data_IF_126777048635
#
_entry.id   IF_126777048635
#
_cell.length_a   1.000
_cell.length_b   1.000
_cell.length_c   1.000
_cell.angle_alpha   90.00
_cell.angle_beta   90.00
_cell.angle_gamma   90.00
#
_symmetry.space_group_name_H-M   'P 1'
#
loop_
_entity.id
_entity.type
_entity.pdbx_description
1 polymer ?
#
# COMPACT_ATOMS: atom_id res chain seq x y z
N UNK A 1 -8.63 -3.94 5.25
CA UNK A 1 -7.74 -4.75 4.18
C UNK A 1 -6.97 -5.79 5.23
N UNK A 2 -6.81 -7.16 5.09
CA UNK A 2 -5.72 -8.30 6.17
C UNK A 2 -4.56 -8.32 5.13
N UNK A 3 -3.52 -7.72 6.72
CA UNK A 3 -2.57 -7.84 6.06
C UNK A 3 -2.06 -9.51 6.98
N UNK A 4 -1.04 -9.93 6.72
CA UNK A 4 -0.40 -11.00 6.81
C UNK A 4 1.32 -10.90 7.16
N UNK A 5 1.77 -11.37 8.11
CA UNK A 5 3.21 -11.90 8.87
C UNK A 5 4.04 -11.48 7.55
N UNK A 6 4.69 -10.76 6.78
CA UNK A 6 5.80 -10.85 5.60
C UNK A 6 5.53 -9.45 4.57
N UNK A 7 4.18 -9.10 4.87
CA UNK A 7 3.34 -7.98 4.04
C UNK A 7 4.32 -6.76 3.64
N UNK A 8 4.34 -6.30 2.81
CA UNK A 8 4.84 -5.00 2.35
C UNK A 8 4.15 -4.13 2.45
N UNK A 9 3.96 -2.82 3.60
CA UNK A 9 3.06 -1.47 3.75
C UNK A 9 4.30 -0.34 3.61
N UNK A 10 3.18 0.36 3.66
CA UNK A 10 3.34 2.20 3.86
C UNK A 10 2.73 2.58 4.72
N UNK A 11 2.81 4.04 5.27
CA UNK A 11 2.02 4.68 6.62
C UNK A 11 1.43 5.35 4.94
N UNK A 12 -0.23 6.03 5.63
CA UNK A 12 -0.70 6.77 4.72
C UNK A 12 -0.94 8.29 5.27
N UNK A 13 -1.23 8.54 6.35
CA UNK A 13 -1.77 9.22 6.87
C UNK A 13 -1.06 9.71 8.27
N UNK A 14 -1.04 10.92 9.07
CA UNK A 14 -0.24 11.37 10.15
C UNK A 14 -1.52 10.83 11.45
N UNK A 15 -0.89 10.34 12.04
CA UNK A 15 -1.99 9.77 13.63
C UNK A 15 -0.99 10.21 14.51
N UNK A 16 -2.11 10.67 15.24
CA UNK A 16 -1.34 11.14 16.35
C UNK A 16 -0.87 10.41 17.70
N UNK A 17 -1.72 9.14 17.55
CA UNK A 17 -1.81 7.87 18.11
C UNK A 17 -0.53 7.50 18.45
N UNK A 18 0.42 7.11 17.10
CA UNK A 18 1.47 6.28 16.83
C UNK A 18 2.69 7.09 16.09
N UNK A 19 2.44 8.34 15.60
CA UNK A 19 3.48 9.35 15.76
C UNK A 19 3.52 10.63 17.00
N UNK A 20 3.77 9.40 17.81
CA UNK A 20 4.20 10.36 18.77
C UNK A 20 5.00 11.21 19.34
N UNK A 21 6.35 11.04 18.05
CA UNK A 21 7.56 11.64 17.75
C UNK A 21 8.12 11.88 16.57
N UNK A 22 7.17 12.07 15.30
CA UNK A 22 7.27 12.28 13.80
C UNK A 22 8.34 11.26 13.27
N UNK A 23 8.48 10.33 13.67
CA UNK A 23 9.38 9.48 13.85
C UNK A 23 9.33 8.37 12.38
N UNK A 24 8.49 8.35 11.78
CA UNK A 24 8.11 8.03 10.49
C UNK A 24 7.36 9.13 9.79
N UNK A 25 7.66 9.74 8.77
CA UNK A 25 6.49 10.90 8.61
C UNK A 25 5.86 9.99 7.34
N UNK A 26 4.80 10.03 6.71
CA UNK A 26 3.97 9.14 5.81
C UNK A 26 4.67 9.04 4.59
N UNK A 27 4.10 8.17 4.07
CA UNK A 27 5.17 7.02 2.75
C UNK A 27 6.23 6.53 2.96
N UNK A 28 6.83 6.47 4.83
CA UNK A 28 7.58 5.48 4.82
C UNK A 28 6.99 4.15 5.09
N UNK A 29 7.79 3.13 4.00
CA UNK A 29 7.87 1.93 3.37
C UNK A 29 8.50 0.78 4.96
N UNK A 30 7.77 0.07 5.26
CA UNK A 30 7.72 -1.40 6.06
C UNK A 30 7.21 -2.80 5.48
N UNK A 31 7.91 -3.40 6.76
CA UNK A 31 7.79 -4.92 6.41
C UNK A 31 6.89 -5.66 7.71
N UNK A 32 5.65 -6.28 8.11
CA UNK A 32 4.75 -6.51 8.74
C UNK A 32 5.49 -7.46 9.37
N UNK A 33 6.03 -7.47 10.93
CA UNK A 33 6.67 -8.45 11.68
C UNK A 33 6.06 -9.30 12.52
N UNK A 34 5.22 -8.53 13.22
CA UNK A 34 4.35 -9.07 14.06
C UNK A 34 2.55 -8.94 14.03
N UNK A 35 1.73 -9.65 14.18
CA UNK A 35 0.38 -9.11 14.15
C UNK A 35 -0.60 -9.79 15.37
N UNK A 36 -0.66 -8.86 15.67
CA UNK A 36 -1.49 -8.82 17.09
C UNK A 36 -2.86 -9.29 17.25
N UNK A 37 -4.17 -9.60 16.24
CA UNK A 37 -4.90 -10.09 15.80
C UNK A 37 -6.23 -8.90 16.03
N UNK A 38 -6.05 -8.43 17.78
CA UNK A 38 -6.98 -7.68 18.23
C UNK A 38 -6.67 -6.73 19.34
N UNK A 39 -6.83 -5.84 19.34
CA UNK A 39 -6.35 -4.34 19.93
C UNK A 39 -7.76 -4.27 20.97
N UNK A 40 -7.94 -3.84 22.02
CA UNK A 40 -8.90 -3.80 22.95
C UNK A 40 -9.93 -2.71 22.50
N UNK A 41 -9.89 -2.01 21.49
CA UNK A 41 -10.53 -0.81 20.94
C UNK A 41 -10.27 -0.91 19.20
N UNK A 42 -11.40 -1.41 18.49
CA UNK A 42 -11.35 -1.38 17.30
C UNK A 42 -10.48 -1.46 16.15
N UNK A 43 -9.82 -2.86 15.89
CA UNK A 43 -9.24 -2.60 14.31
C UNK A 43 -8.10 -4.00 14.94
N UNK A 44 -7.64 -4.37 13.94
CA UNK A 44 -6.41 -5.52 13.89
C UNK A 44 -4.77 -4.77 13.69
N UNK A 45 -3.95 -4.68 14.45
CA UNK A 45 -2.98 -3.98 14.83
C UNK A 45 -0.90 -4.57 14.73
N UNK A 46 -0.52 -4.48 14.46
CA UNK A 46 0.81 -4.81 13.49
C UNK A 46 2.07 -4.33 13.60
N UNK A 47 2.79 -4.91 13.93
CA UNK A 47 4.28 -4.29 14.53
C UNK A 47 4.91 -4.23 12.70
N UNK A 48 5.68 -3.53 12.70
CA UNK A 48 6.22 -2.83 11.56
C UNK A 48 7.71 -2.72 11.81
N UNK A 49 8.93 -3.45 10.68
CA UNK A 49 10.19 -2.54 10.45
C UNK A 49 10.17 -2.06 9.45
N UNK A 50 10.36 -0.48 9.66
CA UNK A 50 10.63 0.05 8.75
C UNK A 50 11.71 -0.04 7.91
N UNK A 51 11.78 0.59 6.72
CA UNK A 51 13.22 0.60 5.66
C UNK A 51 14.52 1.57 6.32
N UNK A 52 13.58 2.84 7.35
CA UNK A 52 14.78 3.47 8.01
C UNK A 52 14.96 2.77 9.03
N UNK A 53 15.12 1.85 9.22
CA UNK A 53 15.57 0.33 10.72
C UNK A 53 15.23 0.14 11.38
N UNK A 54 13.89 1.66 11.74
CA UNK A 54 13.41 1.22 13.51
C UNK A 54 12.10 0.25 13.08
N UNK A 55 12.36 -0.44 14.08
CA UNK A 55 10.59 -0.81 14.79
C UNK A 55 9.58 -0.17 15.84
N UNK A 56 9.16 -0.15 15.35
CA UNK A 56 7.78 0.95 16.34
C UNK A 56 6.82 -0.27 17.10
N UNK A 57 6.10 0.45 18.03
CA UNK A 57 5.23 -0.22 17.87
C UNK A 57 4.25 -0.99 17.31
N UNK A 58 2.67 -0.75 17.73
CA UNK A 58 1.26 -1.07 16.93
C UNK A 58 0.76 -0.46 16.19
N UNK A 59 0.60 -0.65 14.93
CA UNK A 59 -0.32 0.18 14.00
C UNK A 59 -1.52 -0.52 13.69
N UNK A 60 -2.22 0.40 13.52
CA UNK A 60 -3.52 -0.28 13.16
C UNK A 60 -4.05 0.13 11.80
N UNK A 61 -4.75 -1.42 11.10
CA UNK A 61 -4.88 -1.13 9.68
C UNK A 61 -5.71 -0.22 8.66
N UNK A 62 -5.77 1.39 9.26
CA UNK A 62 -6.48 2.03 8.68
C UNK A 62 -5.16 3.27 8.91
N UNK A 63 -4.36 2.98 9.30
CA UNK A 63 -2.83 3.82 9.13
C UNK A 63 -1.97 3.40 7.98
N UNK A 64 -2.30 1.93 7.13
CA UNK A 64 -0.94 1.47 6.56
C UNK A 64 -2.20 1.07 5.18
N UNK A 65 -1.41 0.89 4.06
CA UNK A 65 -2.10 0.10 3.09
C UNK A 65 -0.68 -0.62 2.48
N UNK A 66 -1.09 -1.77 1.57
CA UNK A 66 -0.45 -2.35 0.96
C UNK A 66 1.01 -1.09 0.16
N UNK A 67 2.28 -1.46 0.22
CA UNK A 67 3.34 -0.19 -0.66
C UNK A 67 3.13 0.25 -1.77
N UNK A 68 2.36 -0.59 -2.40
CA UNK A 68 1.99 -0.13 -4.36
C UNK A 68 0.61 0.53 -4.58
N UNK A 69 -0.06 0.79 -3.42
CA UNK A 69 -1.25 0.95 -3.57
C UNK A 69 -1.51 2.84 -4.38
N UNK A 70 -0.87 3.33 -3.65
CA UNK A 70 -0.55 5.19 -4.64
C UNK A 70 -0.01 4.70 -5.68
N UNK A 71 0.93 4.17 -5.88
CA UNK A 71 1.04 4.04 -7.44
C UNK A 71 0.34 3.53 -8.39
N UNK A 72 -0.42 2.80 -8.11
CA UNK A 72 -1.60 2.02 -8.67
C UNK A 72 -2.65 3.25 -8.70
N UNK A 73 -2.86 4.35 -7.91
CA UNK A 73 -3.67 5.35 -7.92
C UNK A 73 -2.96 6.68 -9.01
N UNK A 74 -2.24 6.59 -9.05
CA UNK A 74 -1.35 7.72 -9.97
C UNK A 74 -1.29 6.40 -11.52
N UNK A 75 -1.32 5.42 -11.53
CA UNK A 75 -1.74 4.75 -12.82
C UNK A 75 -2.95 5.03 -13.28
N UNK A 76 -4.37 4.78 -12.22
CA UNK A 76 -5.28 5.10 -12.73
C UNK A 76 -5.92 6.27 -13.16
N UNK A 77 -5.33 7.31 -12.67
CA UNK A 77 -5.59 8.62 -12.85
C UNK A 77 -4.72 9.09 -14.43
N UNK A 78 -3.63 8.61 -14.06
CA UNK A 78 -3.10 8.42 -15.74
C UNK A 78 -3.83 7.98 -16.88
N UNK A 79 -4.34 6.61 -16.39
CA UNK A 79 -4.78 6.56 -17.65
C UNK A 79 -6.42 6.70 -17.95
N UNK A 80 -7.18 7.25 -17.04
CA UNK A 80 -8.47 8.28 -17.24
C UNK A 80 -8.25 9.03 -17.82
N UNK A 81 -10.04 8.56 -18.98
CA UNK A 81 -9.89 10.07 -20.16
C UNK A 81 -8.85 9.76 -21.20
N UNK A 82 -8.00 8.17 -21.37
CA UNK A 82 -7.35 8.16 -22.53
C UNK A 82 -8.24 7.04 -23.07
N UNK A 83 -9.00 7.34 -24.61
CA UNK A 83 -9.59 6.27 -25.01
C UNK A 83 -9.03 5.37 -25.73
N UNK A 84 -7.50 5.37 -26.25
CA UNK A 84 -6.69 4.02 -26.85
C UNK A 84 -5.89 3.64 -25.43
N UNK A 85 -6.34 3.79 -23.90
CA UNK A 85 -5.76 3.59 -22.75
C UNK A 85 -7.13 2.18 -21.95
N UNK A 86 -7.76 2.42 -22.69
CA UNK A 86 -9.10 2.19 -22.24
C UNK A 86 -9.18 0.26 -21.56
N UNK A 87 -8.95 -0.52 -22.26
CA UNK A 87 -8.38 -2.09 -21.95
C UNK A 87 -7.17 -1.75 -20.51
N UNK A 88 -6.20 -1.07 -20.90
CA UNK A 88 -4.65 -1.10 -20.04
C UNK A 88 -5.75 0.05 -18.38
N UNK A 89 -6.56 0.69 -18.85
CA UNK A 89 -7.27 1.08 -17.59
C UNK A 89 -8.14 -0.07 -16.51
N UNK A 90 -8.87 -0.80 -17.81
CA UNK A 90 -9.76 -1.65 -16.91
C UNK A 90 -9.24 -2.80 -16.50
N UNK A 91 -7.93 -3.34 -16.46
CA UNK A 91 -7.09 -4.18 -16.23
C UNK A 91 -6.51 -3.85 -14.35
N UNK A 92 -6.07 -2.36 -14.63
CA UNK A 92 -5.42 -1.65 -13.53
C UNK A 92 -6.55 -1.52 -12.49
N UNK A 93 -7.45 -0.97 -12.89
CA UNK A 93 -9.54 -0.39 -11.99
C UNK A 93 -9.35 -2.29 -11.35
N UNK A 94 -9.20 -3.14 -12.02
CA UNK A 94 -9.95 -4.34 -11.30
C UNK A 94 -8.92 -4.70 -10.08
N UNK A 95 -7.84 -4.29 -9.91
CA UNK A 95 -6.38 -4.20 -9.28
C UNK A 95 -7.03 -3.51 -7.89
N UNK A 96 -7.29 -2.23 -8.68
CA UNK A 96 -7.58 -1.11 -7.74
C UNK A 96 -8.47 -1.68 -6.70
N UNK A 97 -9.44 -2.19 -7.40
CA UNK A 97 -10.63 -2.48 -6.47
C UNK A 97 -10.59 -3.85 -5.58
N UNK A 98 -10.02 -4.62 -5.28
CA UNK A 98 -9.12 -5.54 -4.25
C UNK A 98 -8.56 -4.80 -3.07
N UNK A 99 -9.60 -4.86 -2.22
CA UNK A 99 -9.02 -5.63 -0.69
C UNK A 99 -7.93 -6.70 -0.26
N UNK A 100 -7.18 -6.78 -1.36
CA UNK A 100 -5.95 -7.78 -0.70
C UNK A 100 -4.95 -7.35 -1.42
N UNK A 101 -3.53 -8.33 -1.02
CA UNK A 101 -2.34 -8.23 -1.76
C UNK A 101 -2.40 -8.58 -3.65
N UNK A 102 -1.97 -7.60 -3.93
CA UNK A 102 -1.42 -8.53 -5.49
C UNK A 102 -0.49 -9.34 -5.85
N UNK A 103 -0.69 -9.97 -6.55
CA UNK A 103 0.70 -11.07 -6.85
C UNK A 103 1.75 -10.48 -7.68
N UNK A 104 2.50 -11.47 -7.64
CA UNK A 104 3.89 -11.14 -7.96
C UNK A 104 3.75 -10.45 -10.06
N UNK A 105 2.54 -11.83 -10.45
CA UNK A 105 2.25 -11.70 -11.74
C UNK A 105 1.21 -10.62 -12.05
N UNK A 106 0.39 -10.14 -11.70
CA UNK A 106 -0.21 -8.99 -11.05
C UNK A 106 0.38 -7.47 -11.34
N UNK A 107 1.30 -7.69 -10.20
CA UNK A 107 2.34 -6.90 -9.94
C UNK A 107 3.55 -6.09 -11.15
N UNK A 108 3.40 -7.28 -11.91
CA UNK A 108 4.39 -7.47 -13.01
C UNK A 108 3.55 -7.00 -14.43
N UNK A 109 2.41 -6.61 -14.54
CA UNK A 109 1.41 -6.44 -15.26
C UNK A 109 1.15 -5.08 -15.22
N UNK A 110 0.74 -4.26 -13.97
CA UNK A 110 0.83 -3.24 -13.36
C UNK A 110 2.05 -2.45 -13.68
N UNK A 111 3.28 -2.61 -14.36
CA UNK A 111 4.17 -2.35 -14.32
C UNK A 111 4.76 -2.36 -15.79
N UNK A 112 4.38 -3.36 -16.36
CA UNK A 112 4.76 -3.36 -18.19
C UNK A 112 3.29 -2.07 -18.62
N UNK A 113 1.64 -2.11 -17.64
CA UNK A 113 1.42 -1.32 -18.11
C UNK A 113 2.13 -0.05 -17.80
N UNK A 114 2.39 0.02 -16.68
CA UNK A 114 3.16 1.55 -16.57
C UNK A 114 4.34 1.81 -17.31
N UNK A 115 5.27 1.16 -17.42
CA UNK A 115 6.47 1.30 -19.02
C UNK A 115 5.70 1.77 -20.15
N UNK A 116 4.64 0.90 -20.60
CA UNK A 116 3.88 1.44 -21.59
C UNK A 116 3.34 2.89 -21.96
N UNK A 117 2.69 3.37 -21.20
CA UNK A 117 2.64 4.90 -20.91
C UNK A 117 3.75 5.62 -20.62
N UNK A 118 4.87 5.17 -19.86
CA UNK A 118 5.74 6.20 -19.32
C UNK A 118 6.66 6.05 -20.12
N UNK A 119 6.92 5.81 -21.41
CA UNK A 119 8.22 4.83 -22.38
C UNK A 119 8.03 6.39 -22.82
N UNK A 120 8.97 7.85 -22.67
CA UNK A 120 9.00 9.11 -23.94
C UNK A 120 9.69 8.26 -25.14
#
# INVERSE_FOLDING_TARGET
>A
MNFKIGDKVRIIGDSDSYNVNGENPPNTNGIIIEDSGTGYIDGRRYKIKWDNGKINEYYINDDIEYWYIQSLNELVERLSGIDSAKYDFDIIFDYYDINRELKDDEINVCKHIWEKHNKK
#
